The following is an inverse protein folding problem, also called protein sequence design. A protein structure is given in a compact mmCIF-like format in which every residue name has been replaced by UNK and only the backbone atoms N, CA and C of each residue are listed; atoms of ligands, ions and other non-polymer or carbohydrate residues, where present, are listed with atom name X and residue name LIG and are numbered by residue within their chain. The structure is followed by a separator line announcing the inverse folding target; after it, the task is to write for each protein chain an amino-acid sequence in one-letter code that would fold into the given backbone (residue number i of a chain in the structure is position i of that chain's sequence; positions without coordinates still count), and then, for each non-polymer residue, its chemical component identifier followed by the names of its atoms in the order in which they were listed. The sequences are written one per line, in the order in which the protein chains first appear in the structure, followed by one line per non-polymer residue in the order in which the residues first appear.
data_IF_861029382884
#
_entry.id   IF_861029382884
#
_cell.length_a   1.000
_cell.length_b   1.000
_cell.length_c   1.000
_cell.angle_alpha   90.00
_cell.angle_beta   90.00
_cell.angle_gamma   90.00
#
_symmetry.space_group_name_H-M   'P 1'
#
loop_
_entity.id
_entity.type
_entity.pdbx_description
1 polymer ?
#
# COMPACT_ATOMS: atom_id res chain seq x y z
N UNK A 1 32.02 -2.64 -35.80
CA UNK A 1 30.79 -2.60 -36.57
C UNK A 1 30.19 -1.43 -36.35
N UNK A 2 31.04 -0.74 -37.27
CA UNK A 2 30.02 -0.06 -38.62
C UNK A 2 28.64 -0.33 -38.86
N UNK A 3 28.36 0.66 -39.30
CA UNK A 3 26.71 1.30 -40.03
C UNK A 3 26.32 2.35 -39.75
N UNK A 4 25.87 3.22 -39.29
CA UNK A 4 25.36 4.15 -40.69
C UNK A 4 24.79 4.36 -41.55
N UNK A 5 23.96 5.07 -41.43
CA UNK A 5 22.48 5.84 -43.21
C UNK A 5 21.73 5.40 -42.79
N UNK A 6 20.60 6.71 -42.49
CA UNK A 6 19.40 7.00 -43.42
C UNK A 6 19.45 8.59 -42.98
N UNK A 7 19.65 9.22 -43.67
CA UNK A 7 19.03 11.01 -44.05
C UNK A 7 18.14 11.09 -45.68
N UNK A 8 17.28 11.73 -45.44
CA UNK A 8 16.28 11.92 -46.88
C UNK A 8 15.09 11.12 -47.14
N UNK A 9 14.26 11.64 -47.54
CA UNK A 9 13.60 12.61 -48.97
C UNK A 9 12.00 12.62 -48.76
N UNK A 10 11.75 13.58 -49.76
CA UNK A 10 10.25 14.04 -50.53
C UNK A 10 9.47 14.64 -49.32
N UNK A 11 8.82 15.78 -50.20
CA UNK A 11 8.62 16.57 -50.92
C UNK A 11 7.35 16.10 -51.70
N UNK A 12 6.27 17.30 -51.16
CA UNK A 12 4.69 16.58 -51.64
C UNK A 12 4.26 17.90 -51.92
N UNK A 13 4.31 18.21 -52.92
CA UNK A 13 3.46 19.21 -53.40
C UNK A 13 1.67 18.67 -53.59
N UNK A 14 1.03 18.72 -53.50
CA UNK A 14 -0.43 18.39 -54.24
C UNK A 14 -1.40 19.45 -54.25
N UNK A 15 -1.68 19.99 -55.65
CA UNK A 15 -2.66 20.77 -55.97
C UNK A 15 -3.93 20.04 -55.50
N UNK A 16 -5.10 21.05 -54.76
CA UNK A 16 -6.34 20.76 -55.12
C UNK A 16 -7.21 21.66 -55.47
N UNK A 17 -8.01 21.47 -56.28
CA UNK A 17 -9.36 22.82 -56.77
C UNK A 17 -10.49 22.13 -56.27
N UNK A 18 -11.02 22.97 -56.24
CA UNK A 18 -13.12 22.99 -56.16
C UNK A 18 -13.45 21.78 -55.66
N UNK A 19 -14.40 22.99 -55.22
CA UNK A 19 -15.97 22.88 -54.84
C UNK A 19 -16.65 21.56 -53.51
N UNK A 20 -17.52 22.49 -53.07
CA UNK A 20 -18.35 22.19 -52.68
C UNK A 20 -19.05 23.35 -51.53
N UNK A 21 -20.46 24.07 -51.79
CA UNK A 21 -20.92 24.98 -51.20
C UNK A 21 -21.57 24.23 -50.28
N UNK A 22 -21.22 24.72 -48.95
CA UNK A 22 -22.46 24.94 -47.54
C UNK A 22 -22.61 25.85 -46.57
N UNK A 23 -23.40 26.42 -46.51
CA UNK A 23 -23.76 27.42 -45.78
C UNK A 23 -23.66 27.31 -44.10
N UNK A 24 -22.81 28.34 -43.71
CA UNK A 24 -23.07 28.28 -41.75
C UNK A 24 -22.99 29.57 -41.79
N UNK A 25 -24.13 29.36 -40.50
CA UNK A 25 -24.67 30.89 -40.26
C UNK A 25 -23.45 31.63 -39.03
N UNK A 26 -23.83 32.78 -38.64
CA UNK A 26 -22.84 33.32 -38.24
C UNK A 26 -22.70 33.43 -36.30
N UNK A 27 -23.76 32.92 -35.88
CA UNK A 27 -24.15 32.46 -34.41
C UNK A 27 -22.66 31.74 -33.63
N UNK A 28 -22.27 30.85 -34.30
CA UNK A 28 -21.44 29.51 -34.10
C UNK A 28 -19.91 30.22 -33.46
N UNK A 29 -19.84 31.47 -33.23
CA UNK A 29 -18.35 31.92 -32.78
C UNK A 29 -17.79 32.28 -31.38
N UNK A 30 -19.63 32.84 -30.29
CA UNK A 30 -19.31 32.26 -29.14
C UNK A 30 -18.77 30.66 -28.42
N UNK A 31 -19.52 29.85 -28.98
CA UNK A 31 -19.42 28.20 -28.71
C UNK A 31 -18.33 27.77 -29.11
N UNK A 32 -17.42 28.19 -29.82
CA UNK A 32 -16.19 27.56 -29.65
C UNK A 32 -15.28 27.82 -28.46
N UNK A 33 -15.40 29.51 -28.17
CA UNK A 33 -14.38 29.72 -26.94
C UNK A 33 -15.00 29.09 -25.85
N UNK A 34 -16.15 28.93 -25.29
CA UNK A 34 -16.45 28.42 -24.34
C UNK A 34 -16.26 27.15 -24.22
N UNK A 35 -16.04 25.60 -25.38
CA UNK A 35 -15.64 24.51 -25.67
C UNK A 35 -14.01 24.52 -24.94
N UNK A 36 -13.22 25.27 -25.56
CA UNK A 36 -11.64 25.45 -25.45
C UNK A 36 -11.33 25.69 -23.91
N UNK A 37 -11.89 26.85 -23.41
CA UNK A 37 -11.39 27.04 -21.70
C UNK A 37 -11.95 25.98 -20.67
N UNK A 38 -13.38 25.13 -21.65
CA UNK A 38 -14.04 24.06 -20.83
C UNK A 38 -12.97 22.82 -20.42
N UNK A 39 -12.25 22.54 -21.96
CA UNK A 39 -11.16 21.50 -21.79
C UNK A 39 -10.09 21.60 -20.97
N UNK A 40 -9.21 23.20 -20.98
CA UNK A 40 -8.14 23.40 -20.59
C UNK A 40 -8.71 22.92 -18.91
N UNK A 41 -9.82 23.56 -18.48
CA UNK A 41 -10.23 23.40 -17.12
C UNK A 41 -10.49 21.40 -16.56
N UNK A 42 -10.93 20.93 -17.54
CA UNK A 42 -11.15 19.36 -17.75
C UNK A 42 -9.25 18.78 -17.44
N UNK A 43 -8.48 19.05 -18.59
CA UNK A 43 -7.14 18.60 -18.32
C UNK A 43 -7.13 18.72 -16.41
N UNK A 44 -6.58 20.21 -16.10
CA UNK A 44 -6.30 20.53 -15.02
C UNK A 44 -6.63 19.85 -14.05
N UNK A 45 -7.91 19.45 -13.77
CA UNK A 45 -8.72 19.07 -13.04
C UNK A 45 -8.31 17.18 -12.71
N UNK A 46 -8.26 17.20 -14.35
CA UNK A 46 -7.82 15.33 -14.87
C UNK A 46 -6.40 15.33 -13.79
N UNK A 47 -5.21 16.49 -14.06
CA UNK A 47 -3.86 16.02 -13.34
C UNK A 47 -4.54 16.44 -12.31
N UNK A 48 -4.76 16.97 -11.51
CA UNK A 48 -5.20 16.76 -10.38
C UNK A 48 -5.25 15.57 -9.74
N UNK A 49 -6.72 15.27 -9.98
CA UNK A 49 -7.06 13.93 -9.78
C UNK A 49 -6.07 12.55 -9.81
N UNK A 50 -5.33 12.68 -10.67
CA UNK A 50 -4.08 12.06 -11.20
C UNK A 50 -3.10 12.26 -9.93
N UNK A 51 -2.45 13.07 -9.76
CA UNK A 51 -1.64 13.70 -8.69
C UNK A 51 -2.29 13.00 -7.29
N UNK A 52 -3.94 13.19 -6.91
CA UNK A 52 -4.32 12.97 -5.68
C UNK A 52 -4.26 11.23 -5.64
N UNK A 53 -4.22 10.78 -6.89
CA UNK A 53 -4.59 9.02 -6.78
C UNK A 53 -3.33 8.88 -6.27
N UNK A 54 -1.95 9.32 -7.14
CA UNK A 54 -0.88 8.85 -6.60
C UNK A 54 -0.43 8.71 -5.29
N UNK A 55 -1.01 9.58 -4.75
CA UNK A 55 -0.68 10.36 -2.92
C UNK A 55 -1.39 8.89 -2.49
N UNK A 56 -2.57 9.14 -2.33
CA UNK A 56 -3.19 7.88 -1.55
C UNK A 56 -2.53 6.68 -2.04
N UNK A 57 -2.25 5.91 -3.42
CA UNK A 57 -1.56 4.63 -3.47
C UNK A 57 0.03 4.85 -2.92
N UNK A 58 0.89 6.00 -2.64
CA UNK A 58 2.00 5.81 -2.18
C UNK A 58 1.63 5.42 -0.40
N UNK A 59 0.68 6.53 0.00
CA UNK A 59 0.17 6.18 1.40
C UNK A 59 -0.43 4.99 2.05
N UNK A 60 -1.09 4.41 0.66
CA UNK A 60 -1.36 2.86 1.33
C UNK A 60 0.01 1.64 1.47
N UNK A 61 0.79 2.09 0.30
CA UNK A 61 1.79 1.61 0.57
C UNK A 61 2.92 1.30 1.72
N UNK A 62 2.93 2.48 2.08
CA UNK A 62 3.64 3.25 3.11
C UNK A 62 2.83 2.53 4.66
N UNK A 63 1.89 2.60 4.31
CA UNK A 63 0.90 1.59 5.74
C UNK A 63 0.85 0.06 5.03
N UNK A 64 1.00 -0.43 3.98
CA UNK A 64 1.28 -1.47 4.36
C UNK A 64 2.84 -2.35 4.69
N UNK A 65 3.56 -1.35 4.56
CA UNK A 65 5.42 -1.46 4.74
C UNK A 65 5.26 -2.14 6.73
N UNK A 66 4.69 -0.75 6.74
CA UNK A 66 4.68 -0.50 8.28
C UNK A 66 3.90 -1.28 9.08
N UNK A 67 3.39 -2.37 8.49
CA UNK A 67 2.22 -3.41 9.09
C UNK A 67 3.07 -4.36 9.10
N UNK A 68 3.65 -4.68 7.72
CA UNK A 68 4.20 -5.88 7.68
C UNK A 68 5.97 -6.13 8.32
N UNK A 69 6.45 -4.50 8.97
CA UNK A 69 7.63 -4.48 9.98
C UNK A 69 6.63 -4.78 11.29
N UNK A 70 5.53 -4.19 11.89
CA UNK A 70 4.84 -4.60 13.38
C UNK A 70 4.79 -6.32 13.06
N UNK A 71 3.79 -7.06 12.09
CA UNK A 71 3.66 -7.78 11.90
C UNK A 71 4.96 -8.84 12.28
N UNK A 72 5.87 -8.61 11.52
CA UNK A 72 8.09 -9.51 11.84
C UNK A 72 8.26 -9.30 13.55
N UNK A 73 8.01 -7.70 13.84
CA UNK A 73 8.34 -7.82 15.17
C UNK A 73 7.71 -8.56 15.87
N UNK A 74 6.26 -8.77 15.79
CA UNK A 74 5.16 -9.37 16.62
C UNK A 74 5.40 -10.96 16.22
N UNK A 75 6.02 -11.54 15.59
CA UNK A 75 6.16 -12.49 15.49
C UNK A 75 8.01 -12.75 15.93
N UNK A 76 8.97 -12.50 15.80
CA UNK A 76 9.78 -12.43 16.19
C UNK A 76 9.87 -12.52 17.91
N UNK A 77 9.04 -11.77 18.31
CA UNK A 77 8.63 -11.27 20.04
C UNK A 77 7.54 -12.58 20.68
N UNK A 78 7.16 -13.38 19.77
CA UNK A 78 6.32 -14.43 19.88
C UNK A 78 7.52 -15.54 19.62
N UNK A 79 8.56 -15.67 19.17
CA UNK A 79 8.96 -16.78 18.97
C UNK A 79 10.05 -16.54 19.81
N UNK A 80 10.66 -15.33 20.00
CA UNK A 80 11.66 -15.37 21.63
C UNK A 80 10.66 -15.97 22.73
N UNK A 81 9.79 -15.45 23.30
CA UNK A 81 9.12 -15.92 24.37
C UNK A 81 8.75 -17.77 23.83
N UNK A 82 7.90 -18.19 23.10
CA UNK A 82 8.30 -19.89 22.89
C UNK A 82 9.66 -20.69 23.01
N UNK A 83 10.86 -20.03 22.54
CA UNK A 83 12.05 -20.22 23.28
C UNK A 83 12.22 -20.03 24.48
N UNK A 84 12.11 -19.12 25.07
CA UNK A 84 12.56 -19.55 26.45
C UNK A 84 11.07 -20.26 27.34
N UNK A 85 9.89 -20.35 26.88
CA UNK A 85 9.35 -21.53 27.48
C UNK A 85 9.86 -22.75 27.74
N UNK A 86 10.42 -23.12 26.12
CA UNK A 86 10.76 -24.23 26.03
C UNK A 86 11.80 -24.43 27.03
N UNK A 87 12.49 -23.60 26.90
CA UNK A 87 13.97 -23.65 27.54
C UNK A 87 13.65 -23.78 29.15
N UNK A 88 12.85 -23.09 29.77
CA UNK A 88 11.65 -22.97 30.82
C UNK A 88 11.14 -24.68 31.21
N UNK A 89 10.64 -25.40 30.12
CA UNK A 89 10.07 -26.52 29.99
C UNK A 89 11.72 -27.63 30.53
N UNK A 90 12.64 -27.55 29.70
CA UNK A 90 13.76 -28.57 29.48
C UNK A 90 14.30 -28.28 31.09
N UNK A 91 14.33 -27.06 31.84
CA UNK A 91 14.88 -26.87 33.38
C UNK A 91 13.47 -27.53 34.04
N UNK A 92 12.44 -27.45 34.21
CA UNK A 92 11.75 -28.59 34.71
C UNK A 92 11.59 -30.22 34.27
N UNK A 93 11.84 -30.29 33.35
CA UNK A 93 12.03 -32.03 33.25
C UNK A 93 13.64 -32.30 33.89
N UNK A 94 14.53 -31.68 33.90
CA UNK A 94 15.21 -31.75 34.53
C UNK A 94 15.38 -31.91 35.84
N UNK A 95 14.85 -31.28 36.65
CA UNK A 95 14.43 -30.97 38.59
C UNK A 95 13.40 -32.08 38.62
N UNK A 96 12.57 -32.76 38.08
CA UNK A 96 11.70 -33.89 37.84
C UNK A 96 12.74 -35.36 38.12
N UNK A 97 13.51 -34.96 37.28
CA UNK A 97 14.85 -35.87 36.46
C UNK A 97 15.69 -36.09 38.02
N UNK A 98 16.15 -35.24 38.22
CA UNK A 98 16.68 -35.24 39.40
C UNK A 98 15.68 -35.57 41.06
N UNK A 99 14.65 -34.76 41.07
CA UNK A 99 13.78 -35.79 42.23
C UNK A 99 13.21 -36.92 41.87
N UNK A 100 13.33 -37.32 41.09
CA UNK A 100 13.28 -38.91 40.73
C UNK A 100 14.49 -40.04 41.27
N UNK A 101 15.14 -39.57 40.24
CA UNK A 101 16.54 -39.98 41.04
C UNK A 101 16.69 -40.06 43.08
N UNK A 102 16.65 -38.57 43.31
CA UNK A 102 16.81 -38.45 44.85
C UNK A 102 15.69 -39.04 45.72
N UNK A 103 14.23 -39.27 44.74
CA UNK A 103 13.34 -40.52 45.56
C UNK A 103 13.68 -42.32 45.68
N UNK A 104 14.53 -42.31 44.79
CA UNK A 104 14.66 -43.65 44.26
C UNK A 104 15.89 -43.89 45.64
N UNK A 105 16.68 -42.73 45.74
CA UNK A 105 17.93 -42.74 46.70
C UNK A 105 17.53 -43.19 48.49
N UNK A 106 16.34 -42.16 48.40
CA UNK A 106 15.36 -42.53 49.93
C UNK A 106 14.53 -43.73 49.81
N UNK A 107 14.20 -43.83 49.10
CA UNK A 107 13.92 -45.31 48.95
C UNK A 107 14.68 -46.49 49.46
N UNK A 108 16.00 -46.38 48.47
CA UNK A 108 17.19 -47.78 49.45
C UNK A 108 17.17 -47.30 50.10
N UNK A 109 17.85 -46.24 51.23
CA UNK A 109 18.12 -45.97 52.08
C UNK A 109 17.20 -46.27 53.33
N UNK A 110 15.74 -45.86 52.95
CA UNK A 110 14.67 -46.83 53.76
C UNK A 110 14.88 -48.00 53.97
N UNK A 111 14.94 -48.75 52.91
CA UNK A 111 14.83 -50.17 52.66
C UNK A 111 16.18 -51.00 53.67
N UNK A 112 17.02 -49.71 53.60
CA UNK A 112 18.14 -50.20 54.46
C UNK A 112 18.15 -50.14 56.28
N UNK A 113 17.71 -48.85 56.10
CA UNK A 113 17.21 -48.70 57.59
C UNK A 113 16.33 -49.59 58.22
N UNK A 114 15.01 -49.97 57.18
CA UNK A 114 14.11 -51.06 57.68
C UNK A 114 14.95 -52.43 57.83
N UNK A 115 15.70 -52.60 57.39
CA UNK A 115 16.48 -53.93 57.52
C UNK A 115 17.55 -54.08 58.72
N UNK A 116 18.60 -53.15 58.93
CA UNK A 116 18.94 -52.59 60.23
C UNK A 116 18.23 -52.85 61.72
N UNK A 117 16.56 -52.20 61.27
CA UNK A 117 15.87 -52.18 62.62
C UNK A 117 15.57 -53.65 62.65
N UNK A 118 15.00 -53.88 61.70
CA UNK A 118 14.51 -55.80 61.72
C UNK A 118 15.82 -56.60 62.15
N UNK A 119 16.95 -56.32 62.06
CA UNK A 119 18.37 -57.16 62.68
C UNK A 119 18.26 -56.72 64.54
N UNK A 120 18.13 -55.11 64.25
CA UNK A 120 18.38 -54.96 65.46
C UNK A 120 16.95 -55.47 66.49
N UNK A 121 15.55 -55.47 66.15
CA UNK A 121 15.00 -55.78 67.07
C UNK A 121 14.82 -57.70 67.27
N UNK A 122 15.72 -58.37 66.23
CA UNK A 122 16.15 -59.44 66.47
C UNK A 122 17.04 -60.12 66.99
N UNK A 123 18.05 -59.03 67.57
CA UNK A 123 19.08 -58.85 68.47
C UNK A 123 18.67 -58.61 69.62
N UNK A 124 17.69 -57.34 70.33
CA UNK A 124 17.21 -56.83 70.92
C UNK A 124 15.98 -57.80 71.71
N UNK A 125 15.48 -58.73 71.01
CA UNK A 125 14.28 -59.85 71.26
C UNK A 125 15.53 -61.41 71.45
N UNK A 126 16.72 -61.32 71.19
CA UNK A 126 17.89 -62.27 71.73
C UNK A 126 18.48 -62.10 72.78
N UNK A 127 18.28 -60.50 73.47
CA UNK A 127 18.58 -60.29 74.31
C UNK A 127 17.63 -59.10 75.31
N UNK A 128 16.73 -59.64 76.22
CA UNK A 128 16.15 -59.23 77.05
C UNK A 128 17.00 -58.57 78.18
N UNK A 129 17.60 -57.45 78.68
CA UNK A 129 16.60 -56.76 79.36
C UNK A 129 15.80 -55.79 78.41
N UNK A 130 14.06 -55.20 78.80
CA UNK A 130 13.49 -55.27 77.42
C UNK A 130 13.04 -53.87 77.35
N UNK A 131 12.95 -52.68 78.44
CA UNK A 131 12.04 -51.64 78.54
C UNK A 131 12.40 -50.55 77.52
N UNK A 132 14.16 -50.34 77.56
CA UNK A 132 14.51 -49.10 77.19
C UNK A 132 14.58 -48.75 76.00
N UNK A 133 15.24 -50.33 75.12
CA UNK A 133 15.64 -50.15 73.59
C UNK A 133 14.49 -49.92 73.07
N UNK A 134 13.13 -50.59 73.39
CA UNK A 134 11.78 -50.47 72.50
C UNK A 134 10.99 -48.96 72.34
N UNK A 135 11.34 -48.56 73.49
CA UNK A 135 11.00 -46.90 73.79
C UNK A 135 11.77 -46.31 72.75
N UNK A 136 12.91 -45.74 72.91
CA UNK A 136 13.65 -45.17 71.67
C UNK A 136 13.70 -45.48 70.53
N UNK A 137 13.62 -47.04 70.03
CA UNK A 137 13.46 -47.43 68.57
C UNK A 137 11.59 -46.49 68.39
N UNK A 138 10.26 -46.76 69.03
CA UNK A 138 9.49 -46.09 69.12
C UNK A 138 9.43 -44.55 68.72
N UNK A 139 10.32 -43.89 69.64
CA UNK A 139 10.62 -41.82 69.44
C UNK A 139 10.88 -42.48 68.15
N UNK A 140 12.36 -42.40 67.65
CA UNK A 140 13.12 -42.42 66.04
C UNK A 140 11.67 -42.77 64.88
N UNK A 141 11.01 -43.68 64.95
CA UNK A 141 10.56 -44.09 64.25
C UNK A 141 9.66 -42.88 63.84
N UNK A 142 8.60 -42.22 65.43
CA UNK A 142 7.69 -41.24 65.39
C UNK A 142 7.95 -40.35 64.29
N UNK A 143 9.60 -39.34 64.91
CA UNK A 143 10.06 -38.46 64.60
C UNK A 143 10.09 -38.83 62.82
N UNK A 144 10.76 -39.96 62.73
CA UNK A 144 10.99 -40.21 61.10
C UNK A 144 9.88 -40.07 60.15
N UNK A 145 8.66 -40.44 60.67
CA UNK A 145 7.20 -40.64 60.12
C UNK A 145 6.83 -39.57 60.19
N UNK A 146 7.24 -38.31 60.84
CA UNK A 146 6.55 -36.89 61.10
C UNK A 146 7.00 -36.14 60.33
N UNK A 147 8.44 -36.58 59.81
CA UNK A 147 9.62 -35.41 59.01
C UNK A 147 9.16 -36.05 57.95
N UNK A 148 8.75 -37.64 57.25
CA UNK A 148 8.60 -38.00 55.82
C UNK A 148 6.94 -37.65 55.57
N UNK A 149 6.30 -37.28 56.19
CA UNK A 149 4.49 -36.39 56.22
C UNK A 149 5.07 -35.17 55.85
N UNK A 150 5.87 -34.25 56.73
CA UNK A 150 6.19 -32.85 56.10
C UNK A 150 6.93 -33.21 54.88
N UNK A 151 7.94 -33.57 54.35
CA UNK A 151 8.25 -33.54 53.28
C UNK A 151 7.03 -34.05 52.20
N UNK A 152 6.67 -35.00 52.14
CA UNK A 152 5.24 -35.27 51.42
C UNK A 152 4.48 -33.83 51.14
N UNK A 153 3.96 -33.87 52.44
CA UNK A 153 3.17 -31.85 52.49
C UNK A 153 3.58 -31.06 51.42
N UNK A 154 4.93 -30.93 51.58
CA UNK A 154 5.73 -29.57 51.20
C UNK A 154 5.33 -29.92 49.73
N UNK A 155 6.03 -31.44 49.51
CA UNK A 155 6.07 -31.65 47.81
C UNK A 155 4.55 -31.85 47.28
N UNK A 156 4.04 -31.86 47.74
CA UNK A 156 2.34 -31.89 47.59
C UNK A 156 2.21 -30.60 47.71
N UNK A 157 2.04 -29.74 47.75
CA UNK A 157 2.16 -28.11 48.04
C UNK A 157 2.64 -27.27 46.82
N UNK A 158 4.46 -27.74 46.82
CA UNK A 158 4.76 -27.36 45.68
C UNK A 158 4.34 -27.42 44.36
N UNK A 159 3.68 -28.92 44.34
CA UNK A 159 3.28 -29.44 42.89
C UNK A 159 1.95 -28.93 42.54
N UNK A 160 1.06 -28.31 43.86
CA UNK A 160 -0.08 -27.71 43.61
C UNK A 160 0.00 -26.56 42.81
N UNK A 161 1.31 -25.76 43.47
CA UNK A 161 1.43 -24.57 43.02
C UNK A 161 1.91 -24.36 41.30
N UNK A 162 2.95 -25.12 41.06
CA UNK A 162 3.42 -25.54 39.74
C UNK A 162 2.48 -25.99 38.54
N UNK A 163 1.34 -26.77 39.14
CA UNK A 163 -0.47 -26.79 38.43
C UNK A 163 -0.96 -25.84 37.81
N UNK A 164 -1.40 -25.03 39.37
CA UNK A 164 -2.14 -23.64 38.95
C UNK A 164 -1.13 -22.69 38.31
N UNK A 165 0.26 -22.67 37.93
CA UNK A 165 1.27 -22.13 37.04
C UNK A 165 1.08 -22.51 35.82
N UNK A 166 1.21 -23.51 35.25
CA UNK A 166 1.01 -23.83 34.00
C UNK A 166 -0.51 -24.07 33.49
N UNK A 167 -1.57 -24.24 34.65
CA UNK A 167 -2.95 -23.34 33.98
C UNK A 167 -2.46 -22.66 33.72
N UNK A 168 -2.26 -21.34 34.34
CA UNK A 168 -2.44 -20.11 34.31
C UNK A 168 -1.70 -19.78 32.10
N UNK A 169 -0.38 -20.20 32.57
CA UNK A 169 0.44 -20.29 31.30
C UNK A 169 -0.35 -20.95 30.16
N UNK A 170 -1.19 -21.82 30.56
CA UNK A 170 -2.19 -22.50 29.29
C UNK A 170 -3.03 -21.22 29.14
N UNK A 171 -3.90 -20.96 29.72
CA UNK A 171 -4.62 -19.67 29.33
C UNK A 171 -4.57 -18.81 28.96
N UNK A 172 -3.01 -17.80 29.11
CA UNK A 172 -2.35 -17.10 28.53
C UNK A 172 -2.36 -17.37 26.87
N UNK A 173 -2.12 -18.98 26.67
CA UNK A 173 -1.12 -18.99 25.31
C UNK A 173 -2.41 -19.86 24.13
N UNK A 174 -3.90 -20.17 24.54
CA UNK A 174 -5.23 -20.09 24.38
C UNK A 174 -5.77 -18.84 24.22
N UNK A 175 -6.01 -17.59 24.89
CA UNK A 175 -5.64 -15.86 24.34
C UNK A 175 -4.68 -15.70 23.38
N UNK A 176 -3.48 -15.58 23.69
CA UNK A 176 -2.86 -15.07 22.45
C UNK A 176 -3.28 -15.95 20.76
N UNK A 177 -3.33 -16.99 21.15
CA UNK A 177 -3.63 -17.70 19.80
C UNK A 177 -4.89 -17.47 19.21
N UNK A 178 -6.15 -17.01 20.15
CA UNK A 178 -7.48 -16.37 19.52
C UNK A 178 -7.13 -14.71 19.20
N UNK A 179 -5.77 -14.39 19.59
CA UNK A 179 -5.67 -13.12 19.06
C UNK A 179 -4.92 -13.08 17.73
N UNK A 180 -4.37 -14.01 17.66
CA UNK A 180 -2.96 -14.40 16.42
C UNK A 180 -4.26 -15.03 15.39
N UNK A 181 -5.49 -15.83 15.54
CA UNK A 181 -6.33 -16.02 14.41
C UNK A 181 -7.44 -15.04 14.46
N UNK A 182 -7.84 -13.81 15.36
CA UNK A 182 -8.30 -12.80 14.63
C UNK A 182 -7.67 -11.89 13.92
N UNK A 183 -5.97 -11.44 13.98
CA UNK A 183 -4.74 -11.08 13.13
C UNK A 183 -4.88 -11.09 11.88
N UNK A 184 -5.05 -12.88 11.96
CA UNK A 184 -4.54 -13.77 10.39
C UNK A 184 -5.91 -13.34 9.52
N UNK A 185 -7.30 -13.00 10.25
CA UNK A 185 -8.62 -12.72 9.52
C UNK A 185 -8.43 -10.96 9.17
N UNK A 186 -8.36 -10.15 9.68
CA UNK A 186 -8.00 -9.41 9.55
C UNK A 186 -7.42 -9.12 8.45
N UNK A 187 -5.55 -9.88 8.38
CA UNK A 187 -4.77 -9.65 6.93
C UNK A 187 -5.40 -9.93 6.13
N UNK A 188 -6.28 -10.89 5.61
CA UNK A 188 -6.95 -11.60 4.86
C UNK A 188 -7.95 -10.53 4.50
N UNK A 189 -8.36 -9.80 5.22
CA UNK A 189 -9.92 -8.88 4.73
C UNK A 189 -8.82 -7.52 3.97
N UNK A 190 -7.87 -6.94 4.76
CA UNK A 190 -7.23 -6.08 3.87
C UNK A 190 -6.24 -6.81 2.69
N UNK A 191 -5.85 -7.62 2.58
CA UNK A 191 -5.45 -8.59 1.37
C UNK A 191 -6.47 -8.56 0.32
N UNK A 192 -7.93 -9.04 0.54
CA UNK A 192 -8.90 -8.50 -0.25
C UNK A 192 -8.98 -7.07 -0.59
N UNK A 193 -8.89 -6.53 0.26
CA UNK A 193 -9.24 -5.04 -0.30
C UNK A 193 -8.21 -4.38 -1.02
N UNK A 194 -6.71 -5.01 -1.40
CA UNK A 194 -6.16 -4.43 -2.07
C UNK A 194 -6.53 -4.97 -2.93
N UNK A 195 -6.72 -6.25 -3.16
CA UNK A 195 -6.53 -6.45 -4.67
C UNK A 195 -7.92 -6.17 -5.60
N UNK A 196 -8.65 -5.76 -4.53
CA UNK A 196 -9.91 -4.67 -5.50
C UNK A 196 -9.45 -3.71 -5.77
N UNK A 197 -8.57 -3.14 -5.36
CA UNK A 197 -8.37 -1.76 -5.47
C UNK A 197 -7.24 -1.52 -6.89
N UNK A 198 -6.53 -2.96 -6.36
CA UNK A 198 -5.39 -3.44 -7.56
C UNK A 198 -6.28 -3.33 -8.81
N UNK A 199 -7.40 -3.92 -9.24
CA UNK A 199 -8.75 -4.66 -10.27
C UNK A 199 -9.14 -2.71 -10.62
N UNK A 200 -9.30 -1.71 -9.42
CA UNK A 200 -9.97 -0.75 -10.18
C UNK A 200 -9.12 0.12 -10.60
N UNK A 201 -8.00 0.31 -9.99
CA UNK A 201 -6.76 0.68 -10.90
C UNK A 201 -6.53 0.07 -12.00
N UNK A 202 -6.34 -0.73 -12.41
CA UNK A 202 -6.04 -1.36 -13.89
C UNK A 202 -7.33 -1.52 -14.61
N UNK A 203 -8.66 -0.92 -14.10
CA UNK A 203 -9.60 -0.72 -15.34
C UNK A 203 -10.03 1.22 -15.35
N UNK A 204 -9.27 1.61 -14.63
CA UNK A 204 -9.18 3.55 -14.48
C UNK A 204 -8.02 3.44 -15.41
N UNK A 205 -6.66 2.77 -16.03
CA UNK A 205 -6.06 3.18 -16.31
C UNK A 205 -6.25 2.75 -17.73
N UNK A 206 -6.98 1.11 -17.83
CA UNK A 206 -7.82 1.02 -19.34
C UNK A 206 -8.47 2.19 -19.74
N UNK A 207 -9.36 2.99 -18.56
CA UNK A 207 -10.24 4.22 -19.02
C UNK A 207 -9.72 5.13 -19.44
N UNK A 208 -8.39 5.69 -18.95
CA UNK A 208 -7.68 6.78 -19.46
C UNK A 208 -7.38 6.76 -20.89
N UNK A 209 -6.67 5.26 -20.94
CA UNK A 209 -6.03 4.77 -22.59
C UNK A 209 -6.84 5.04 -23.54
N UNK A 210 -8.26 4.45 -23.41
CA UNK A 210 -9.44 4.75 -23.96
C UNK A 210 -9.45 6.22 -24.48
N UNK A 211 -10.08 7.32 -23.54
CA UNK A 211 -10.27 8.45 -23.50
C UNK A 211 -9.11 9.04 -24.71
N UNK A 212 -7.91 8.90 -24.13
CA UNK A 212 -6.56 9.34 -24.72
C UNK A 212 -6.75 8.91 -26.22
N UNK A 213 -7.30 7.63 -27.14
CA UNK A 213 -7.40 7.23 -27.64
C UNK A 213 -8.72 8.70 -28.64
N UNK A 214 -9.92 8.19 -27.96
CA UNK A 214 -10.44 9.36 -28.36
C UNK A 214 -10.25 10.44 -28.60
N UNK A 215 -9.23 11.26 -27.59
CA UNK A 215 -9.03 12.44 -27.70
C UNK A 215 -8.13 12.82 -28.91
N UNK A 216 -7.03 12.08 -29.58
CA UNK A 216 -6.05 11.82 -30.17
C UNK A 216 -7.39 11.54 -31.36
N UNK A 217 -7.75 10.88 -32.06
CA UNK A 217 -8.48 10.77 -32.70
C UNK A 217 -9.98 12.11 -33.00
N UNK A 218 -10.24 12.79 -32.15
CA UNK A 218 -10.83 14.36 -32.28
C UNK A 218 -9.96 15.15 -32.71
N UNK A 219 -8.45 15.04 -32.58
CA UNK A 219 -7.36 16.03 -32.74
C UNK A 219 -7.25 15.78 -34.57
N UNK A 220 -7.39 14.62 -34.82
CA UNK A 220 -7.35 14.13 -35.69
C UNK A 220 -8.34 14.69 -36.83
N UNK A 221 -9.55 14.39 -36.43
CA UNK A 221 -11.31 14.55 -36.91
C UNK A 221 -10.60 16.33 -37.17
N UNK A 222 -10.33 17.48 -36.08
CA UNK A 222 -10.44 18.65 -35.99
C UNK A 222 -9.24 19.49 -36.77
N UNK A 223 -8.12 18.45 -37.33
CA UNK A 223 -7.05 19.03 -38.06
C UNK A 223 -7.48 18.82 -39.69
N UNK A 224 -8.35 18.04 -39.60
CA UNK A 224 -9.12 17.25 -41.11
C UNK A 224 -10.06 18.85 -41.44
N UNK A 225 -10.58 19.20 -40.49
CA UNK A 225 -11.73 20.30 -41.31
C UNK A 225 -10.70 21.50 -41.25
N UNK A 226 -11.25 21.98 -42.62
CA UNK A 226 -10.13 22.84 -43.48
C UNK A 226 -10.64 24.27 -42.68
N UNK A 227 -9.53 24.95 -42.55
CA UNK A 227 -9.76 26.36 -42.28
C UNK A 227 -10.95 26.99 -42.76
N UNK A 228 -12.20 27.29 -42.47
CA UNK A 228 -13.09 28.23 -43.11
C UNK A 228 -12.21 29.39 -43.71
N UNK A 229 -12.37 29.83 -44.82
CA UNK A 229 -11.64 30.82 -45.32
C UNK A 229 -12.63 32.06 -45.63
N UNK A 230 -12.88 32.99 -44.58
CA UNK A 230 -13.62 33.92 -44.46
C UNK A 230 -13.84 35.21 -45.18
N UNK A 231 -14.63 35.34 -46.21
CA UNK A 231 -14.67 36.16 -47.10
C UNK A 231 -15.32 37.54 -46.59
N UNK A 232 -14.47 38.76 -46.39
CA UNK A 232 -15.66 39.38 -45.74
C UNK A 232 -14.89 41.24 -46.88
N UNK A 233 -15.94 42.06 -46.86
CA UNK A 233 -15.09 43.25 -47.36
C UNK A 233 -15.49 44.30 -46.26
N UNK A 234 -14.80 45.11 -46.31
CA UNK A 234 -14.49 46.23 -45.25
C UNK A 234 -15.57 47.16 -45.29
N UNK A 235 -15.75 47.76 -44.42
CA UNK A 235 -16.64 49.03 -43.97
C UNK A 235 -15.72 50.31 -44.47
N UNK A 236 -15.13 50.66 -44.31
CA UNK A 236 -14.28 51.56 -44.54
C UNK A 236 -12.69 51.18 -45.07
N UNK A 237 -12.08 52.33 -45.58
CA UNK A 237 -10.65 52.02 -46.30
C UNK A 237 -9.59 52.00 -45.34
N UNK A 238 -8.58 50.78 -45.14
CA UNK A 238 -7.78 50.89 -43.92
C UNK A 238 -6.57 50.59 -44.45
N UNK A 239 -5.35 50.90 -43.73
CA UNK A 239 -3.79 50.44 -44.23
C UNK A 239 -4.15 48.77 -43.74
N UNK A 240 -3.08 48.14 -43.98
CA UNK A 240 -2.69 46.79 -44.17
C UNK A 240 -0.98 47.18 -43.51
N UNK A 241 -0.79 46.51 -42.48
CA UNK A 241 0.61 46.23 -41.73
C UNK A 241 1.22 45.10 -41.93
N UNK A 242 2.08 44.89 -41.49
CA UNK A 242 3.10 43.57 -41.67
C UNK A 242 2.78 42.85 -40.51
N UNK A 243 2.58 43.29 -39.05
CA UNK A 243 2.65 42.75 -37.77
C UNK A 243 1.15 43.55 -37.16
N UNK A 244 0.50 42.78 -36.63
CA UNK A 244 -0.34 43.47 -35.49
C UNK A 244 -0.12 44.36 -34.62
N UNK A 245 0.06 45.85 -34.75
CA UNK A 245 0.85 46.72 -34.11
C UNK A 245 0.29 47.95 -34.90
N UNK A 246 -0.03 48.66 -34.04
CA UNK A 246 -0.33 50.20 -34.50
C UNK A 246 0.63 51.12 -35.27
N UNK A 247 1.98 50.66 -34.57
CA UNK A 247 3.48 51.35 -35.03
C UNK A 247 4.24 50.39 -36.24
N UNK A 248 3.26 48.99 -36.91
CA UNK A 248 3.78 48.13 -37.82
C UNK A 248 4.07 48.96 -38.96
N UNK A 249 4.33 48.32 -40.26
CA UNK A 249 4.72 48.85 -41.68
C UNK A 249 3.65 49.21 -42.27
N UNK A 250 3.11 49.47 -42.45
CA UNK A 250 2.12 50.09 -43.47
C UNK A 250 2.46 48.80 -44.98
N UNK A 251 2.16 47.92 -45.63
CA UNK A 251 2.74 47.00 -46.57
C UNK A 251 1.82 47.27 -47.55
N UNK A 252 0.32 47.57 -47.68
CA UNK A 252 -0.90 47.79 -48.64
C UNK A 252 -2.48 48.29 -48.00
N UNK A 253 -3.18 48.90 -48.72
CA UNK A 253 -4.31 49.38 -48.05
C UNK A 253 -5.34 48.14 -48.63
N UNK A 254 -6.56 48.14 -48.22
CA UNK A 254 -7.45 47.56 -48.15
C UNK A 254 -8.61 48.83 -48.68
N UNK A 255 -9.93 48.46 -49.68
CA UNK A 255 -10.45 49.47 -50.42
C UNK A 255 -12.26 48.77 -49.31
N UNK A 256 -13.03 49.93 -49.19
CA UNK A 256 -14.68 49.69 -48.90
C UNK A 256 -15.25 49.24 -49.89
N UNK A 257 -16.09 47.99 -49.64
CA UNK A 257 -16.63 46.90 -50.27
C UNK A 257 -16.02 45.98 -50.99
N UNK A 258 -14.64 46.02 -51.29
CA UNK A 258 -13.75 44.98 -51.92
C UNK A 258 -13.81 44.07 -50.88
N UNK A 259 -14.25 42.48 -51.41
CA UNK A 259 -14.06 41.51 -50.91
C UNK A 259 -12.41 41.01 -50.62
N UNK A 260 -11.85 40.79 -49.68
CA UNK A 260 -10.98 40.24 -48.72
C UNK A 260 -11.01 38.85 -48.34
N UNK A 261 -9.81 37.94 -48.71
CA UNK A 261 -9.98 36.81 -47.90
C UNK A 261 -9.25 36.91 -46.57
N UNK A 262 -10.10 36.75 -45.26
CA UNK A 262 -9.42 36.48 -43.85
C UNK A 262 -9.47 34.98 -43.64
N UNK A 263 -7.83 35.44 -42.97
CA UNK A 263 -7.63 33.89 -42.64
C UNK A 263 -7.87 33.62 -41.21
N UNK A 264 -7.65 34.51 -40.30
CA UNK A 264 -8.17 34.35 -38.55
C UNK A 264 -8.03 36.00 -37.92
N UNK A 265 -8.69 35.88 -36.60
CA UNK A 265 -8.66 36.96 -35.84
C UNK A 265 -7.57 36.31 -34.85
N UNK A 266 -6.33 37.56 -35.10
CA UNK A 266 -5.17 37.10 -34.39
C UNK A 266 -5.65 37.56 -32.78
N UNK A 267 -5.93 39.15 -32.45
CA UNK A 267 -6.51 39.21 -31.09
C UNK A 267 -7.40 40.23 -31.37
N UNK A 268 -8.30 40.46 -30.29
CA UNK A 268 -9.61 41.52 -30.47
C UNK A 268 -9.55 42.94 -31.37
N UNK A 269 -8.38 43.06 -31.56
CA UNK A 269 -8.02 44.45 -31.95
C UNK A 269 -7.63 44.32 -34.05
N UNK A 270 -7.31 42.65 -34.23
CA UNK A 270 -6.16 42.36 -35.30
C UNK A 270 -7.02 41.49 -36.26
N UNK A 271 -6.89 41.52 -37.42
CA UNK A 271 -7.69 40.60 -38.43
C UNK A 271 -6.81 40.44 -39.70
N UNK A 272 -6.26 39.09 -39.58
CA UNK A 272 -4.98 38.74 -40.74
C UNK A 272 -6.12 38.36 -42.08
N UNK A 273 -5.40 38.88 -43.11
CA UNK A 273 -5.69 38.85 -44.58
C UNK A 273 -4.62 38.93 -45.61
N UNK A 274 -5.54 38.45 -46.43
CA UNK A 274 -4.30 38.31 -48.17
C UNK A 274 -4.43 39.35 -48.65
N UNK A 275 -3.55 40.03 -49.04
CA UNK A 275 -2.92 41.25 -50.17
C UNK A 275 -2.61 41.11 -50.94
N UNK A 276 -2.77 40.42 -52.29
CA UNK A 276 -1.79 39.99 -52.97
C UNK A 276 -0.97 38.74 -53.12
N UNK A 277 0.45 38.88 -52.83
CA UNK A 277 0.71 37.45 -52.39
C UNK A 277 1.71 37.81 -51.05
N UNK A 278 1.14 38.55 -50.42
CA UNK A 278 1.44 38.82 -48.78
C UNK A 278 0.54 38.75 -48.22
N UNK A 279 0.73 38.23 -46.76
CA UNK A 279 -0.12 38.05 -45.57
C UNK A 279 0.14 39.68 -44.86
N UNK A 280 -1.01 40.34 -44.41
CA UNK A 280 -0.98 41.12 -43.45
C UNK A 280 -2.34 41.30 -42.26
N UNK A 281 -2.09 42.65 -41.94
CA UNK A 281 -2.90 42.69 -40.49
C UNK A 281 -3.77 43.90 -40.58
N UNK A 282 -5.15 43.94 -40.57
CA UNK A 282 -5.43 45.09 -40.48
C UNK A 282 -6.82 45.24 -39.38
N UNK A 283 -6.76 46.33 -38.72
CA UNK A 283 -7.89 46.67 -37.80
C UNK A 283 -9.38 46.03 -37.97
N UNK A 284 -9.72 45.01 -36.76
CA UNK A 284 -10.69 44.51 -37.23
C UNK A 284 -12.18 45.84 -37.30
N UNK A 285 -11.65 46.94 -36.50
CA UNK A 285 -13.30 47.43 -37.23
C UNK A 285 -13.24 48.53 -38.39
N UNK A 286 -12.35 47.84 -39.56
CA UNK A 286 -12.42 47.91 -40.62
C UNK A 286 -13.67 46.88 -41.18
N UNK A 287 -14.15 45.97 -40.84
CA UNK A 287 -15.08 45.35 -41.16
C UNK A 287 -16.28 45.02 -40.39
#
# INVERSE_FOLDING_TARGET
MKYLILKYFLGFSLIFGLSLTQFVHADDLDDIEADMDSTIAESDAAQSAAKAAERREAKARAELEAAKSDAAAAMSKAKAKEAEAAAQIKILETKIANSKIEKTKHEKLKAVAEKKIIKAQEKVAAKTSDAEAARVASEVAKTEKETQEKILSDLQEQQRGLEKKIMADREEMTKISSEIVELKKKQGEKEKALVRLRANAKQQASNRDKLKTQRDQLKRNVSSVPAKVVYRSPKVNCAVTDMPSDGAQTIGSIKKGSKYELYRVVDRRWVELQVGNKRGFAAKTCF
#
